data_IF_858054901606
#
_entry.id   IF_858054901606
#
_cell.length_a   1.000
_cell.length_b   1.000
_cell.length_c   1.000
_cell.angle_alpha   90.00
_cell.angle_beta   90.00
_cell.angle_gamma   90.00
#
_symmetry.space_group_name_H-M   'P 1'
#
loop_
_entity.id
_entity.type
_entity.pdbx_description
1 polymer ?
#
# COMPACT_ATOMS: atom_id res chain seq x y z
N UNK A 1 -9.65 12.30 9.23
CA UNK A 1 -10.28 10.84 8.84
C UNK A 1 -10.82 10.55 7.48
N UNK A 2 -11.20 12.17 7.02
CA UNK A 2 -12.11 11.97 5.93
C UNK A 2 -10.50 11.57 4.36
N UNK A 3 -9.31 12.16 4.47
CA UNK A 3 -8.27 12.08 3.75
C UNK A 3 -8.11 10.49 3.60
N UNK A 4 -7.98 10.05 4.58
CA UNK A 4 -7.26 8.32 4.64
C UNK A 4 -8.78 7.72 3.31
N UNK A 5 -10.10 8.00 3.35
CA UNK A 5 -11.02 7.03 2.72
C UNK A 5 -10.69 7.56 1.02
N UNK A 6 -10.15 8.69 0.85
CA UNK A 6 -10.38 9.36 -0.64
C UNK A 6 -8.85 8.77 -1.06
N UNK A 7 -7.36 8.44 -0.25
CA UNK A 7 -6.63 7.84 -0.69
C UNK A 7 -7.07 6.40 -0.86
N UNK A 8 -7.31 5.45 -0.23
CA UNK A 8 -7.70 4.22 -0.14
C UNK A 8 -8.70 4.06 -1.43
N UNK A 9 -9.79 4.97 -1.84
CA UNK A 9 -10.41 4.77 -2.93
C UNK A 9 -9.53 4.92 -3.98
N UNK A 10 -8.71 5.95 -4.15
CA UNK A 10 -7.84 7.10 -5.68
C UNK A 10 -6.65 5.43 -6.08
N UNK A 11 -6.11 4.81 -4.73
CA UNK A 11 -5.55 3.97 -4.94
C UNK A 11 -5.96 2.48 -5.45
N UNK A 12 -7.49 2.49 -5.13
CA UNK A 12 -8.38 1.13 -5.29
C UNK A 12 -7.83 0.21 -4.32
N UNK A 13 -7.28 0.37 -3.33
CA UNK A 13 -7.40 -0.17 -2.07
C UNK A 13 -8.61 -0.97 -1.17
N UNK A 14 -9.06 -1.83 -1.63
CA UNK A 14 -10.36 -2.17 -1.32
C UNK A 14 -10.48 -3.44 0.15
N UNK A 15 -9.22 -3.64 0.85
CA UNK A 15 -9.44 -4.19 1.67
C UNK A 15 -9.53 -3.91 3.14
N UNK A 16 -10.55 -3.57 3.92
CA UNK A 16 -10.72 -2.81 5.13
C UNK A 16 -10.38 -2.97 5.87
N UNK A 17 -9.02 -4.04 6.13
CA UNK A 17 -8.07 -4.06 7.50
C UNK A 17 -6.67 -3.22 6.82
N UNK A 18 -6.71 -2.69 6.10
CA UNK A 18 -5.55 -1.97 5.27
C UNK A 18 -5.91 -0.59 5.78
N UNK A 19 -4.71 0.14 7.30
CA UNK A 19 -4.77 1.12 8.27
C UNK A 19 -3.46 1.96 7.32
N UNK A 20 -3.86 2.86 6.71
CA UNK A 20 -2.85 4.33 6.02
C UNK A 20 -2.31 4.43 7.61
N UNK A 21 -0.71 4.61 7.67
CA UNK A 21 -0.17 5.33 8.81
C UNK A 21 -0.70 6.51 8.53
N UNK A 22 -0.26 7.63 9.82
CA UNK A 22 -0.72 9.14 10.27
C UNK A 22 -0.02 9.99 9.49
N UNK A 23 1.32 9.54 8.90
CA UNK A 23 2.03 9.95 7.88
C UNK A 23 1.82 9.15 6.57
N UNK A 24 0.78 9.01 5.36
CA UNK A 24 0.47 7.87 4.91
C UNK A 24 1.71 8.36 3.80
N UNK A 25 2.74 9.37 3.30
CA UNK A 25 3.39 9.33 2.13
C UNK A 25 4.60 9.48 2.03
N UNK A 26 5.72 9.19 1.68
CA UNK A 26 7.44 9.78 1.58
C UNK A 26 7.41 9.13 0.29
N UNK A 27 8.72 10.20 0.01
CA UNK A 27 9.22 10.10 -1.42
C UNK A 27 10.64 8.88 -0.95
N UNK A 28 10.97 8.11 -1.96
CA UNK A 28 11.44 6.85 -2.02
C UNK A 28 12.71 7.19 -3.31
N UNK A 29 13.58 7.23 -2.87
CA UNK A 29 14.66 6.88 -4.60
C UNK A 29 14.89 5.27 -4.93
N UNK A 30 14.55 5.06 -5.93
CA UNK A 30 14.68 3.09 -6.55
C UNK A 30 14.99 3.44 -7.56
N UNK A 31 16.56 2.69 -7.81
CA UNK A 31 16.76 2.70 -9.03
C UNK A 31 16.82 4.06 -10.27
N UNK A 32 17.10 5.23 -9.34
CA UNK A 32 17.75 6.54 -10.13
C UNK A 32 16.24 7.19 -10.14
N UNK A 33 14.89 7.02 -9.85
CA UNK A 33 13.85 7.11 -10.09
C UNK A 33 13.02 7.33 -8.88
N UNK A 34 12.55 8.87 -8.82
CA UNK A 34 12.00 8.89 -7.66
C UNK A 34 10.40 8.36 -7.56
N UNK A 35 10.06 8.31 -6.36
CA UNK A 35 8.55 7.86 -6.05
C UNK A 35 7.67 7.90 -4.83
N UNK A 36 6.58 8.42 -5.20
CA UNK A 36 6.05 8.45 -3.99
C UNK A 36 5.48 7.45 -3.23
N UNK A 37 5.57 6.83 -2.19
CA UNK A 37 5.38 5.63 -1.63
C UNK A 37 4.39 6.10 -0.36
N UNK A 38 3.08 4.76 -0.27
CA UNK A 38 2.27 5.10 0.71
C UNK A 38 2.14 3.88 1.45
N UNK A 39 2.40 4.36 3.00
CA UNK A 39 2.27 3.29 3.93
C UNK A 39 1.16 2.85 4.47
N UNK A 40 1.05 1.95 5.01
CA UNK A 40 -0.03 1.26 5.47
C UNK A 40 0.11 -0.19 6.29
N UNK A 41 -0.14 -0.30 7.23
CA UNK A 41 -0.44 -1.43 8.49
C UNK A 41 -1.14 -2.15 7.89
N UNK A 42 -1.69 -3.78 8.37
CA UNK A 42 -2.47 -4.32 7.77
C UNK A 42 -2.98 -4.79 9.73
N UNK A 43 -4.55 -4.58 9.61
CA UNK A 43 -5.31 -4.75 10.95
C UNK A 43 -5.05 -6.34 12.37
N UNK A 44 -4.71 -7.19 10.83
CA UNK A 44 -5.18 -8.49 11.56
C UNK A 44 -3.55 -9.15 10.67
N UNK A 45 -3.36 -10.70 11.14
CA UNK A 45 -2.14 -11.05 10.43
C UNK A 45 -1.96 -12.69 9.92
N UNK A 46 -2.32 -12.59 8.58
CA UNK A 46 -2.62 -13.47 8.14
C UNK A 46 -1.70 -14.72 8.13
N UNK A 47 -2.09 -15.60 8.23
CA UNK A 47 -1.48 -17.37 8.92
C UNK A 47 -0.44 -17.83 8.10
N UNK A 48 -1.00 -17.72 6.64
CA UNK A 48 -0.04 -17.79 5.30
C UNK A 48 -0.42 -17.11 4.31
N UNK A 49 0.52 -16.96 3.09
CA UNK A 49 0.23 -16.54 1.82
C UNK A 49 -0.58 -17.15 1.32
N UNK A 50 -1.85 -16.53 0.68
CA UNK A 50 -2.84 -17.18 -0.25
C UNK A 50 -1.93 -18.15 -1.21
N UNK A 51 -0.97 -17.49 -2.09
CA UNK A 51 -0.67 -17.98 -3.43
C UNK A 51 0.51 -19.01 -2.99
N UNK A 52 1.24 -18.74 -1.95
CA UNK A 52 2.30 -19.65 -1.87
C UNK A 52 2.44 -20.60 -0.65
N UNK A 53 1.35 -20.24 -0.11
CA UNK A 53 1.46 -21.24 1.62
C UNK A 53 2.42 -20.89 2.56
N UNK A 54 3.36 -20.14 2.43
CA UNK A 54 4.20 -20.01 3.26
C UNK A 54 4.00 -18.79 4.52
N UNK A 55 3.83 -19.61 5.75
CA UNK A 55 3.79 -19.04 6.93
C UNK A 55 4.54 -17.74 7.24
N UNK A 56 3.56 -16.92 7.86
CA UNK A 56 4.13 -15.36 8.15
C UNK A 56 4.82 -15.63 9.73
N UNK A 57 6.17 -15.86 9.97
CA UNK A 57 6.42 -15.55 11.08
C UNK A 57 6.77 -14.16 11.36
N UNK A 58 6.89 -13.42 11.14
CA UNK A 58 6.96 -11.64 11.23
C UNK A 58 6.11 -10.63 10.46
N UNK A 59 5.77 -10.13 10.97
CA UNK A 59 4.89 -8.53 10.21
C UNK A 59 5.61 -7.84 8.91
N UNK A 60 7.43 -8.11 9.03
CA UNK A 60 7.98 -8.00 7.87
C UNK A 60 7.97 -8.44 7.01
N UNK A 61 7.26 -9.70 7.24
CA UNK A 61 7.21 -10.90 5.73
C UNK A 61 6.54 -10.71 4.77
N UNK A 62 5.27 -9.66 5.00
CA UNK A 62 4.24 -9.73 3.85
C UNK A 62 4.42 -8.08 3.68
N UNK A 63 5.43 -8.40 2.35
CA UNK A 63 5.24 -7.34 1.59
C UNK A 63 4.10 -7.43 0.00
N UNK A 64 2.89 -6.83 -0.24
CA UNK A 64 2.20 -6.97 -0.75
C UNK A 64 2.77 -6.02 -1.68
N UNK A 65 3.58 -6.16 -2.94
CA UNK A 65 4.05 -5.55 -4.27
C UNK A 65 2.96 -5.66 -5.67
N UNK A 66 2.68 -4.54 -5.30
CA UNK A 66 1.77 -3.93 -6.27
C UNK A 66 1.88 -2.73 -6.96
N UNK A 67 2.00 -2.79 -8.49
CA UNK A 67 2.53 -1.54 -9.31
C UNK A 67 0.88 -1.09 -9.55
N UNK A 68 0.41 -0.24 -10.02
CA UNK A 68 -0.97 0.27 -10.51
C UNK A 68 -0.61 1.71 -11.63
N UNK A 69 -0.63 1.45 -12.84
CA UNK A 69 -0.36 2.33 -13.60
C UNK A 69 -1.64 3.29 -13.93
N UNK A 70 -1.33 4.39 -13.43
CA UNK A 70 -2.63 5.31 -13.68
C UNK A 70 -1.81 6.79 -14.66
N UNK A 71 -3.23 7.41 -15.60
CA UNK A 71 -2.81 8.20 -15.85
C UNK A 71 -3.25 9.50 -15.29
N UNK A 72 -2.19 10.66 -15.04
CA UNK A 72 -2.89 11.96 -14.52
C UNK A 72 -3.00 12.72 -15.55
N UNK A 73 -4.41 12.95 -16.29
CA UNK A 73 -4.67 13.95 -17.13
C UNK A 73 -4.50 15.39 -16.43
N UNK A 74 -3.81 16.26 -17.08
CA UNK A 74 -3.60 17.34 -16.45
C UNK A 74 -4.53 18.71 -17.14
N UNK A 75 -5.46 18.85 -16.87
CA UNK A 75 -6.74 19.78 -17.23
C UNK A 75 -5.96 21.35 -17.35
N UNK A 76 -6.26 21.86 -18.35
CA UNK A 76 -5.97 23.27 -18.84
C UNK A 76 -7.09 24.02 -18.61
#
# INVERSE_FOLDING_TARGET
MAYTHSIKKLLNIKDPNVQLAEVPVTKEKKKDQEYLVVHGKLTYRPSCCKLCGVKNNSYQDLIKHGTKCSTLTLTH
#
